data_IF_537495828424
#
_entry.id   IF_537495828424
#
_cell.length_a   1.000
_cell.length_b   1.000
_cell.length_c   1.000
_cell.angle_alpha   90.00
_cell.angle_beta   90.00
_cell.angle_gamma   90.00
#
_symmetry.space_group_name_H-M   'P 1'
#
loop_
_entity.id
_entity.type
_entity.pdbx_description
1 polymer ?
#
# COMPACT_ATOMS: atom_id res chain seq x y z
N UNK A 1 -6.55 14.10 8.10
CA UNK A 1 -6.43 12.91 6.97
C UNK A 1 -5.37 13.28 5.90
N UNK A 2 -4.62 12.07 6.03
CA UNK A 2 -3.22 12.06 5.44
C UNK A 2 -3.26 10.91 4.00
N UNK A 3 -2.73 10.50 3.54
CA UNK A 3 -2.20 9.55 2.06
C UNK A 3 -1.02 9.10 2.30
N UNK A 4 -1.24 7.84 1.83
CA UNK A 4 0.43 7.42 1.36
C UNK A 4 0.54 6.23 0.25
N UNK A 5 1.32 5.93 -1.03
CA UNK A 5 1.23 5.50 -2.32
C UNK A 5 2.17 4.91 -2.04
N UNK A 6 1.73 3.30 -2.13
CA UNK A 6 3.34 2.36 -1.86
C UNK A 6 3.32 1.90 -3.66
N UNK A 7 4.50 1.93 -4.29
CA UNK A 7 4.98 1.32 -5.76
C UNK A 7 5.47 0.06 -4.95
N UNK A 8 4.52 -1.09 -5.51
CA UNK A 8 5.26 -2.66 -4.76
C UNK A 8 5.57 -3.44 -6.22
N UNK A 9 6.89 -3.63 -6.56
CA UNK A 9 6.76 -4.45 -7.31
C UNK A 9 5.85 -6.12 -7.42
N UNK A 10 5.73 -6.96 -8.79
CA UNK A 10 4.84 -8.06 -8.79
C UNK A 10 5.90 -9.20 -7.83
N UNK A 11 7.02 -8.94 -7.77
CA UNK A 11 7.78 -10.18 -7.05
C UNK A 11 7.63 -10.13 -5.59
N UNK A 12 7.21 -8.78 -5.33
CA UNK A 12 6.82 -8.44 -3.83
C UNK A 12 5.23 -8.29 -3.46
N UNK A 13 4.66 -9.00 -3.95
CA UNK A 13 3.13 -8.52 -3.39
C UNK A 13 2.73 -9.39 -2.40
N UNK A 14 3.35 -10.07 -1.76
CA UNK A 14 3.00 -10.84 0.10
C UNK A 14 3.53 -9.62 0.57
N UNK A 15 4.01 -8.18 0.42
CA UNK A 15 4.29 -7.31 1.31
C UNK A 15 3.19 -6.40 1.47
N UNK A 16 1.99 -6.44 0.19
CA UNK A 16 0.85 -6.28 0.41
C UNK A 16 -0.28 -6.56 1.01
N UNK A 17 -0.11 -8.51 0.84
CA UNK A 17 -0.78 -9.16 2.30
C UNK A 17 -0.84 -8.94 3.81
N UNK A 18 0.78 -8.47 3.65
CA UNK A 18 1.32 -7.99 5.48
C UNK A 18 0.34 -6.89 5.72
N UNK A 19 0.90 -5.59 4.60
CA UNK A 19 0.01 -4.47 4.83
C UNK A 19 -1.53 -4.64 5.35
N UNK A 20 -2.21 -5.29 4.76
CA UNK A 20 -3.40 -5.38 4.91
C UNK A 20 -3.85 -6.15 5.83
N UNK A 21 -3.25 -6.70 6.65
CA UNK A 21 -3.62 -7.86 7.53
C UNK A 21 -3.01 -6.86 8.95
N UNK A 22 -2.60 -5.91 8.92
CA UNK A 22 -2.21 -5.37 10.06
C UNK A 22 -3.18 -4.47 10.83
N UNK A 23 -3.69 -4.93 11.96
CA UNK A 23 -4.70 -4.72 12.83
C UNK A 23 -4.56 -2.55 13.22
N UNK A 24 -3.99 -1.88 12.57
CA UNK A 24 -4.10 -0.36 12.52
C UNK A 24 -4.22 0.14 11.19
N UNK A 25 -3.50 -0.59 10.01
CA UNK A 25 -3.81 -0.30 8.69
C UNK A 25 -5.10 -0.97 7.83
N UNK A 26 -5.60 -2.11 8.23
CA UNK A 26 -6.36 -2.52 7.75
C UNK A 26 -7.74 -2.00 8.25
N UNK A 27 -8.08 -0.52 9.01
CA UNK A 27 -8.74 -0.24 9.77
C UNK A 27 -8.92 1.40 8.37
N UNK A 28 -8.13 1.45 8.27
CA UNK A 28 -8.16 2.96 7.10
C UNK A 28 -8.55 2.21 5.74
N UNK A 29 -8.30 3.52 5.16
CA UNK A 29 -9.60 3.29 3.20
C UNK A 29 -8.02 2.62 2.97
N UNK A 30 -8.07 1.28 1.78
CA UNK A 30 -7.18 1.13 1.31
C UNK A 30 -7.52 0.54 -0.03
N UNK A 31 -6.64 1.28 -1.23
CA UNK A 31 -6.69 1.05 -2.62
C UNK A 31 -5.72 0.37 -3.05
N UNK A 32 -6.22 -0.93 -3.94
CA UNK A 32 -4.64 -1.55 -4.59
C UNK A 32 -5.19 -1.67 -6.00
N UNK A 33 -4.22 -1.35 -7.18
CA UNK A 33 -4.32 -1.25 -8.48
C UNK A 33 -2.91 -1.79 -9.23
N UNK A 34 -3.32 -2.02 -10.15
CA UNK A 34 -1.69 -3.32 -10.86
C UNK A 34 -1.58 -1.59 -12.00
N UNK A 35 -0.11 -1.27 -12.28
CA UNK A 35 -0.15 -0.07 -12.97
C UNK A 35 -0.53 -0.32 -14.49
N UNK A 36 -0.50 -1.82 -14.96
CA UNK A 36 -1.15 -2.05 -16.34
C UNK A 36 -2.71 -1.72 -16.54
N UNK A 37 -3.56 -1.78 -14.98
CA UNK A 37 -5.30 -1.36 -14.98
C UNK A 37 -4.96 0.21 -15.32
N UNK A 38 -3.51 0.79 -15.16
CA UNK A 38 -3.67 2.34 -15.10
C UNK A 38 -3.03 2.77 -16.08
N UNK A 39 -2.84 1.74 -17.38
CA UNK A 39 -2.23 2.08 -19.03
C UNK A 39 -0.64 2.47 -18.82
N UNK A 40 -0.35 1.78 -17.05
CA UNK A 40 1.51 2.18 -17.01
C UNK A 40 2.41 1.07 -17.21
N UNK A 41 3.10 1.26 -18.20
CA UNK A 41 4.18 0.12 -18.72
C UNK A 41 4.94 -0.33 -17.89
N UNK A 42 4.59 -1.06 -16.14
CA UNK A 42 5.57 -0.92 -15.50
C UNK A 42 4.53 -2.40 -15.09
N UNK A 43 5.64 -3.38 -14.20
CA UNK A 43 5.18 -4.63 -13.55
C UNK A 43 4.89 -4.48 -12.15
N UNK A 44 4.38 -3.47 -11.63
CA UNK A 44 4.07 -2.79 -10.45
C UNK A 44 2.70 -2.66 -9.80
N UNK A 45 2.43 -3.01 -8.80
CA UNK A 45 1.15 -2.85 -8.31
C UNK A 45 1.02 -1.27 -6.87
N UNK A 46 0.47 -0.89 -7.28
CA UNK A 46 0.34 0.65 -6.46
C UNK A 46 -0.87 0.21 -5.44
N UNK A 47 -0.14 0.61 -3.74
CA UNK A 47 -1.29 0.61 -2.65
C UNK A 47 -1.31 2.00 -2.24
N UNK A 48 -2.68 2.57 -2.01
CA UNK A 48 -2.75 3.68 -1.59
C UNK A 48 -3.35 3.49 -0.30
N UNK A 49 -2.87 4.23 0.69
CA UNK A 49 -3.50 4.28 2.20
C UNK A 49 -3.64 5.45 2.57
N UNK A 50 -5.24 5.76 3.29
CA UNK A 50 -5.69 7.22 3.37
C UNK A 50 -6.23 6.47 4.50
N UNK A 51 -6.28 7.30 5.44
CA UNK A 51 -6.47 7.59 6.94
C UNK A 51 -6.11 8.79 7.67
N UNK A 52 -5.88 7.92 8.80
CA UNK A 52 -5.47 8.97 10.37
C UNK A 52 -3.52 8.85 10.30
N UNK A 53 -3.06 10.15 11.30
CA UNK A 53 -1.29 9.33 10.60
C UNK A 53 -0.61 8.94 11.41
N UNK A 54 -1.35 7.90 12.13
CA UNK A 54 -0.89 7.09 12.90
C UNK A 54 -0.58 6.05 12.24
N UNK A 55 -1.86 5.31 11.39
CA UNK A 55 -1.79 4.25 10.22
C UNK A 55 -0.87 4.67 8.90
N UNK A 56 -0.59 5.95 8.90
CA UNK A 56 0.20 6.42 7.70
C UNK A 56 1.60 5.93 8.09
N UNK A 57 1.84 6.28 8.94
CA UNK A 57 3.49 6.26 10.16
C UNK A 57 3.83 4.19 10.10
N UNK A 58 3.05 3.99 10.35
CA UNK A 58 3.26 2.42 10.53
C UNK A 58 3.06 2.05 9.41
N UNK A 59 2.28 1.94 8.33
CA UNK A 59 2.99 1.25 6.78
C UNK A 59 3.86 2.13 6.13
N UNK A 60 4.53 3.27 6.65
CA UNK A 60 5.48 3.15 5.98
C UNK A 60 6.65 2.45 6.79
N UNK A 61 6.20 2.15 8.05
CA UNK A 61 7.55 1.50 8.60
C UNK A 61 7.87 -0.04 8.09
N UNK A 62 6.35 -0.66 7.59
CA UNK A 62 6.18 -1.63 7.22
C UNK A 62 6.65 -2.30 5.70
N UNK A 63 6.78 -1.13 5.24
CA UNK A 63 6.91 -0.89 3.60
C UNK A 63 8.74 -0.61 3.80
N UNK A 64 9.31 -0.71 4.78
CA UNK A 64 10.73 -0.65 4.44
C UNK A 64 11.61 -1.72 4.76
N UNK A 65 10.81 -2.35 5.82
CA UNK A 65 11.17 -3.42 6.36
C UNK A 65 11.23 -4.75 4.62
#
# INVERSE_FOLDING_TARGET
>A
MVYVIFEVPSEQQSKINDLIKDDVISRQSILTRDARALNIDKDVSYVKIEGNEEAIKKAEELAEE
#
